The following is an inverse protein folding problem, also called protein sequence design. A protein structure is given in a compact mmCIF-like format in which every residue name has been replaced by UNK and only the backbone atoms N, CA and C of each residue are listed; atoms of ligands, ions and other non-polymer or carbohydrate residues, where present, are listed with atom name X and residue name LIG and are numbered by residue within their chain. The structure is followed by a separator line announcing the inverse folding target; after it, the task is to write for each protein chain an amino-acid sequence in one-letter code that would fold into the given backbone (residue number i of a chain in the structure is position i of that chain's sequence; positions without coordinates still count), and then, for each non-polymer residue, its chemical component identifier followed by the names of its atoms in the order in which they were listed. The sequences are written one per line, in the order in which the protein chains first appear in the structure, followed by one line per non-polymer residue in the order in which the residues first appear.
data_IF_703580391598
#
_entry.id   IF_703580391598
#
_cell.length_a   1.000
_cell.length_b   1.000
_cell.length_c   1.000
_cell.angle_alpha   90.00
_cell.angle_beta   90.00
_cell.angle_gamma   90.00
#
_symmetry.space_group_name_H-M   'P 1'
#
loop_
_entity.id
_entity.type
_entity.pdbx_description
1 polymer ?
#
# COMPACT_ATOMS: atom_id res chain seq x y z
N UNK A 1 10.38 12.39 -4.02
CA UNK A 1 9.44 12.25 -4.85
C UNK A 1 7.64 11.99 -4.77
N UNK A 2 7.04 11.44 -3.83
CA UNK A 2 5.83 11.17 -2.98
C UNK A 2 5.72 13.04 -2.80
N UNK A 3 6.21 13.61 -1.77
CA UNK A 3 5.88 15.10 -1.27
C UNK A 3 5.45 15.78 -2.51
N UNK A 4 6.25 15.53 -3.71
CA UNK A 4 6.61 16.35 -5.10
C UNK A 4 5.28 16.21 -5.69
N UNK A 5 5.11 15.01 -6.36
CA UNK A 5 3.81 14.05 -7.16
C UNK A 5 3.08 13.54 -6.87
N UNK A 6 2.64 13.95 -5.50
CA UNK A 6 1.70 12.73 -4.81
C UNK A 6 0.24 13.57 -5.69
N UNK A 7 -0.17 14.94 -5.98
CA UNK A 7 -1.29 15.50 -6.79
C UNK A 7 -1.36 15.21 -8.31
N UNK A 8 -0.04 14.22 -8.58
CA UNK A 8 -0.16 14.32 -9.90
C UNK A 8 -0.18 12.38 -10.36
N UNK A 9 -0.13 11.67 -8.98
CA UNK A 9 -0.43 10.13 -9.02
C UNK A 9 -1.87 9.47 -8.80
N UNK A 10 -2.18 9.18 -10.35
CA UNK A 10 -3.75 8.53 -10.00
C UNK A 10 -3.74 7.26 -9.35
N UNK A 11 -2.53 6.90 -9.45
CA UNK A 11 -2.51 5.40 -8.59
C UNK A 11 -1.43 4.98 -8.20
N UNK A 12 -1.39 4.05 -6.53
CA UNK A 12 -0.33 3.94 -6.28
C UNK A 12 -0.21 2.26 -5.85
N UNK A 13 0.97 1.19 -6.15
CA UNK A 13 0.81 -0.13 -6.10
C UNK A 13 2.05 0.21 -5.05
N UNK A 14 1.97 -1.34 -4.21
CA UNK A 14 2.84 -1.83 -2.95
C UNK A 14 3.43 -3.25 -3.54
N UNK A 15 4.60 -3.47 -3.23
CA UNK A 15 5.20 -4.57 -3.17
C UNK A 15 6.80 -4.50 -2.43
N UNK A 16 6.85 -5.48 -1.76
CA UNK A 16 8.28 -5.38 -0.89
C UNK A 16 9.73 -5.51 -1.83
N UNK A 17 10.51 -5.26 -1.89
CA UNK A 17 11.52 -5.18 -2.60
C UNK A 17 12.73 -6.67 -2.07
N UNK A 18 13.52 -7.10 -2.73
CA UNK A 18 13.83 -6.97 -3.94
C UNK A 18 12.80 -7.78 -4.98
N UNK A 19 11.92 -8.85 -4.59
CA UNK A 19 11.26 -10.30 -4.97
C UNK A 19 9.88 -9.75 -5.41
N UNK A 20 9.65 -8.78 -4.76
CA UNK A 20 8.36 -8.66 -5.16
C UNK A 20 7.01 -8.99 -4.37
N UNK A 21 7.52 -9.59 -2.89
CA UNK A 21 6.72 -10.22 -1.51
C UNK A 21 6.06 -9.19 -0.98
N UNK A 22 5.00 -9.88 -0.21
CA UNK A 22 4.20 -9.41 0.73
C UNK A 22 5.20 -8.14 2.04
N UNK A 23 4.70 -7.19 1.80
CA UNK A 23 5.31 -6.13 2.76
C UNK A 23 5.69 -6.68 4.40
N UNK A 24 7.28 -6.78 4.75
CA UNK A 24 7.58 -7.24 6.00
C UNK A 24 8.50 -8.72 5.31
N UNK A 25 8.87 -8.75 3.90
CA UNK A 25 9.66 -10.22 3.76
C UNK A 25 10.93 -9.69 3.02
N UNK A 26 11.09 -8.50 2.91
CA UNK A 26 12.06 -7.75 2.25
C UNK A 26 12.72 -6.75 3.01
N UNK A 27 13.14 -5.52 2.38
CA UNK A 27 13.83 -4.02 3.11
C UNK A 27 12.94 -3.38 3.49
N UNK A 28 11.91 -2.84 2.40
CA UNK A 28 11.00 -2.02 2.46
C UNK A 28 10.15 -1.60 3.51
N UNK A 29 10.31 -0.39 4.52
CA UNK A 29 9.49 0.22 5.18
C UNK A 29 8.51 0.64 4.22
N UNK A 30 7.53 -0.09 4.55
CA UNK A 30 5.99 0.25 3.56
C UNK A 30 5.37 1.38 4.27
N UNK A 31 5.13 0.69 5.71
CA UNK A 31 4.35 1.58 6.46
C UNK A 31 4.94 3.11 6.55
N UNK A 32 6.29 3.99 6.65
CA UNK A 32 6.40 4.68 6.44
C UNK A 32 6.33 5.59 4.46
N UNK A 33 6.24 4.78 3.96
CA UNK A 33 5.63 5.41 2.49
C UNK A 33 4.38 5.49 2.39
N UNK A 34 3.61 5.01 3.13
CA UNK A 34 1.83 4.82 3.64
C UNK A 34 1.95 6.35 4.09
N UNK A 35 2.39 6.12 5.48
CA UNK A 35 2.19 7.33 6.09
C UNK A 35 2.62 8.73 5.24
N UNK A 36 3.74 8.63 4.28
CA UNK A 36 4.00 10.35 3.36
C UNK A 36 3.37 10.53 2.23
N UNK A 37 2.48 9.20 2.07
CA UNK A 37 1.20 9.36 0.68
C UNK A 37 0.51 9.79 2.05
N UNK A 38 -0.10 9.40 2.74
CA UNK A 38 -1.03 10.35 4.14
C UNK A 38 -0.99 11.89 4.07
N UNK A 39 0.15 12.14 4.79
CA UNK A 39 0.57 13.80 5.14
C UNK A 39 0.53 14.42 3.35
N UNK A 40 0.57 13.29 2.59
CA UNK A 40 0.63 14.36 1.13
C UNK A 40 -0.08 14.30 0.74
N UNK A 41 -1.53 14.26 1.08
CA UNK A 41 -2.76 14.03 1.00
C UNK A 41 -3.03 13.62 -0.58
N UNK A 42 -2.72 12.09 -0.59
CA UNK A 42 -3.11 11.34 -1.86
C UNK A 42 -4.14 10.63 -1.54
N UNK A 43 -5.98 11.09 -2.29
CA UNK A 43 -6.71 10.63 -1.74
C UNK A 43 -7.19 9.57 -2.22
N UNK A 44 -6.37 8.99 -3.59
CA UNK A 44 -6.67 7.40 -4.10
C UNK A 44 -6.49 5.64 -3.00
N UNK A 45 -7.11 4.86 -3.51
CA UNK A 45 -6.39 3.36 -3.10
C UNK A 45 -5.06 3.52 -3.19
N UNK A 46 -4.14 2.76 -2.22
CA UNK A 46 -3.14 1.88 -2.52
C UNK A 46 -3.16 0.07 -2.73
N UNK A 47 -2.95 0.17 -4.19
CA UNK A 47 -2.54 -1.34 -4.54
C UNK A 47 -1.88 -2.43 -3.72
N UNK A 48 -2.37 -3.83 -3.37
CA UNK A 48 -1.25 -4.66 -2.80
C UNK A 48 -1.04 -5.14 -4.08
N UNK A 49 0.12 -4.92 -4.50
CA UNK A 49 0.35 -5.74 -6.06
C UNK A 49 1.69 -6.26 -5.95
N UNK A 50 1.80 -7.19 -5.02
CA UNK A 50 2.55 -8.60 -4.59
C UNK A 50 2.66 -9.83 -5.12
N UNK A 51 3.63 -10.50 -4.87
CA UNK A 51 3.54 -12.33 -5.10
C UNK A 51 3.57 -12.76 -4.14
N UNK A 52 2.67 -13.50 -3.21
CA UNK A 52 2.54 -13.78 -2.25
C UNK A 52 3.61 -15.11 -1.80
N UNK A 53 4.44 -14.93 -0.51
CA UNK A 53 5.15 -16.21 0.03
C UNK A 53 3.99 -17.17 0.25
N UNK A 54 3.16 -18.35 -0.43
CA UNK A 54 2.17 -19.02 -0.02
C UNK A 54 1.14 -18.60 -0.39
N UNK A 55 0.11 -19.52 0.58
CA UNK A 55 -1.35 -18.79 0.44
C UNK A 55 -1.60 -17.22 0.14
N UNK A 56 -2.29 -17.11 -0.64
CA UNK A 56 -2.86 -15.63 -0.53
C UNK A 56 -3.49 -14.55 0.51
N UNK A 57 -4.22 -15.72 0.73
CA UNK A 57 -5.29 -15.22 2.20
C UNK A 57 -4.46 -15.04 3.45
N UNK A 58 -3.15 -15.81 3.49
CA UNK A 58 -2.11 -15.43 4.70
C UNK A 58 -0.98 -14.16 4.19
N UNK A 59 -1.37 -13.49 3.50
CA UNK A 59 -0.24 -13.02 3.42
C UNK A 59 -0.39 -11.29 3.59
N UNK A 60 -1.48 -11.13 4.27
CA UNK A 60 -2.05 -9.96 4.96
C UNK A 60 -1.45 -9.53 6.11
N UNK A 61 -1.04 -10.58 6.74
CA UNK A 61 -0.40 -10.15 8.56
C UNK A 61 0.07 -9.14 9.10
N UNK A 62 1.24 -8.14 7.89
CA UNK A 62 1.82 -7.18 7.94
C UNK A 62 0.25 -6.23 8.13
N UNK A 63 -0.76 -6.02 7.49
CA UNK A 63 -1.45 -4.69 7.25
C UNK A 63 -2.66 -4.92 8.48
N UNK A 64 -3.07 -4.13 9.13
CA UNK A 64 -4.29 -4.34 10.50
C UNK A 64 -5.50 -4.10 9.73
N UNK A 65 -6.23 -4.65 10.22
CA UNK A 65 -7.61 -4.85 9.58
C UNK A 65 -8.57 -3.75 9.41
N UNK A 66 -7.84 -2.55 10.79
CA UNK A 66 -8.51 -0.94 10.17
C UNK A 66 -8.41 -0.29 9.11
N UNK A 67 -6.87 -0.75 8.35
CA UNK A 67 -6.45 0.10 7.76
C UNK A 67 -6.48 -0.48 6.20
N UNK A 68 -7.18 -1.72 6.32
CA UNK A 68 -7.71 -2.43 5.17
C UNK A 68 -9.14 -1.20 4.77
N UNK A 69 -9.12 -0.66 3.76
CA UNK A 69 -10.05 -0.28 3.32
C UNK A 69 -11.25 -0.56 3.79
N UNK A 70 -12.02 -0.55 4.23
CA UNK A 70 -13.69 -0.78 4.13
C UNK A 70 -13.98 0.24 2.58
N UNK A 71 -14.29 -0.48 1.30
CA UNK A 71 -15.23 0.52 0.06
C UNK A 71 -15.28 2.00 0.56
N UNK A 72 -15.34 2.45 -0.64
CA UNK A 72 -15.80 3.68 0.06
C UNK A 72 -17.41 3.77 0.00
N UNK A 73 -18.24 4.89 0.38
CA UNK A 73 -19.75 4.59 0.41
C UNK A 73 -19.57 4.75 -1.03
N UNK A 74 -20.99 4.09 -1.55
CA UNK A 74 -21.05 4.21 -3.04
C UNK A 74 -21.67 5.83 -3.39
N UNK A 75 -20.51 6.58 -4.11
CA UNK A 75 -21.15 7.57 -4.73
C UNK A 75 -20.93 9.17 -3.70
N UNK A 76 -19.35 9.59 -4.05
CA UNK A 76 -19.58 11.12 -3.88
C UNK A 76 -19.08 12.05 -5.64
#
# INVERSE_FOLDING_TARGET
MIDRYAGRVGHVQVADVACRHQPGTGELDVDRYLARLERAGYPGWVGLEYQPLGPSADSFAWLPRERRGAGPAPGT
#
